data_IF_123149885084
#
_entry.id   IF_123149885084
#
_cell.length_a   1.000
_cell.length_b   1.000
_cell.length_c   1.000
_cell.angle_alpha   90.00
_cell.angle_beta   90.00
_cell.angle_gamma   90.00
#
_symmetry.space_group_name_H-M   'P 1'
#
loop_
_entity.id
_entity.type
_entity.pdbx_description
1 polymer ?
#
# COMPACT_ATOMS: atom_id res chain seq x y z
N UNK A 1 -10.50 1.14 19.77
CA UNK A 1 -11.59 2.67 18.95
C UNK A 1 -10.92 2.48 17.76
N UNK A 2 -11.18 2.04 16.46
CA UNK A 2 -10.69 1.71 15.13
C UNK A 2 -11.93 2.72 14.67
N UNK A 3 -11.56 3.73 14.10
CA UNK A 3 -12.46 4.75 12.85
C UNK A 3 -11.97 3.91 11.88
N UNK A 4 -12.48 3.26 10.62
CA UNK A 4 -11.60 2.93 9.39
C UNK A 4 -12.92 3.22 8.83
N UNK A 5 -12.86 4.82 8.14
CA UNK A 5 -13.98 5.15 7.64
C UNK A 5 -14.10 4.70 5.92
N UNK A 6 -14.70 3.70 5.36
CA UNK A 6 -14.73 3.22 4.59
C UNK A 6 -15.95 2.81 4.20
N UNK A 7 -17.40 3.04 4.36
CA UNK A 7 -18.85 2.68 4.28
C UNK A 7 -18.93 3.53 2.66
N UNK A 8 -19.81 2.81 1.93
CA UNK A 8 -20.10 3.14 0.35
C UNK A 8 -21.25 3.49 1.05
N UNK A 9 -22.33 4.47 -0.06
CA UNK A 9 -23.53 4.98 0.09
C UNK A 9 -24.60 3.89 0.69
N UNK A 10 -24.25 2.79 0.91
CA UNK A 10 -25.56 1.46 1.13
C UNK A 10 -25.05 0.70 1.88
N UNK A 11 -23.60 0.87 2.50
CA UNK A 11 -23.74 -0.29 3.90
C UNK A 11 -22.69 -1.53 3.05
N UNK A 12 -22.25 -1.28 1.86
CA UNK A 12 -21.60 -2.79 1.24
C UNK A 12 -20.00 -2.28 1.16
N UNK A 13 -19.16 -3.09 1.60
CA UNK A 13 -17.69 -2.95 1.41
C UNK A 13 -17.27 -2.94 -0.08
N UNK A 14 -16.57 -1.83 -0.40
CA UNK A 14 -15.84 -1.87 -1.67
C UNK A 14 -15.21 -2.96 -1.96
N UNK A 15 -14.72 -3.20 -3.29
CA UNK A 15 -13.81 -4.36 -3.27
C UNK A 15 -12.41 -3.90 -3.16
N UNK A 16 -12.06 -3.14 -2.93
CA UNK A 16 -10.56 -2.44 -2.58
C UNK A 16 -10.68 -2.80 -0.53
N UNK A 17 -11.44 -2.07 -0.23
CA UNK A 17 -12.06 -3.09 1.32
C UNK A 17 -11.90 -4.31 1.61
N UNK A 18 -12.43 -5.20 0.59
CA UNK A 18 -12.58 -6.10 0.37
C UNK A 18 -10.89 -7.46 0.22
N UNK A 19 -10.24 -6.40 -0.75
CA UNK A 19 -8.98 -6.94 -1.41
C UNK A 19 -8.07 -6.51 0.25
N UNK A 20 -8.19 -5.47 0.93
CA UNK A 20 -7.33 -4.87 1.94
C UNK A 20 -6.97 -5.84 3.18
N UNK A 21 -8.58 -6.55 3.74
CA UNK A 21 -9.00 -7.84 4.38
C UNK A 21 -8.60 -9.02 3.61
N UNK A 22 -8.23 -9.21 2.73
CA UNK A 22 -7.29 -10.49 1.94
C UNK A 22 -5.91 -10.49 2.16
N UNK A 23 -5.23 -8.96 1.87
CA UNK A 23 -3.63 -8.65 1.74
C UNK A 23 -3.82 -8.94 3.22
N UNK A 24 -4.73 -8.31 4.15
CA UNK A 24 -4.28 -8.56 6.23
C UNK A 24 -3.74 -9.86 6.53
N UNK A 25 -4.19 -10.95 5.85
CA UNK A 25 -4.07 -12.46 5.76
C UNK A 25 -3.25 -12.90 5.77
N UNK A 26 -2.73 -12.26 4.22
CA UNK A 26 -1.73 -13.32 3.44
C UNK A 26 -0.56 -13.79 3.66
N UNK A 27 -0.43 -15.21 3.86
CA UNK A 27 0.86 -15.96 3.87
C UNK A 27 1.21 -16.56 2.82
N UNK A 28 1.29 -16.01 1.70
CA UNK A 28 1.68 -16.68 0.52
C UNK A 28 3.68 -16.85 0.23
N UNK A 29 3.90 -15.81 1.17
CA UNK A 29 5.42 -15.88 1.13
C UNK A 29 5.99 -15.49 2.13
N UNK A 30 7.42 -16.18 2.16
CA UNK A 30 8.29 -15.68 3.70
C UNK A 30 8.48 -14.70 4.25
N UNK A 31 8.29 -13.98 3.76
CA UNK A 31 8.37 -11.93 3.72
C UNK A 31 7.27 -12.18 5.19
N UNK A 32 6.09 -12.70 4.69
CA UNK A 32 4.72 -12.86 5.69
C UNK A 32 5.52 -13.21 7.11
N UNK A 33 6.11 -13.28 7.38
CA UNK A 33 6.31 -14.12 8.68
C UNK A 33 7.71 -12.92 9.25
N UNK A 34 7.82 -11.77 8.82
CA UNK A 34 8.85 -11.00 9.06
C UNK A 34 8.26 -9.61 9.28
N UNK A 35 7.06 -9.50 8.32
CA UNK A 35 6.32 -8.11 8.34
C UNK A 35 5.61 -7.39 9.62
N UNK A 36 5.88 -6.27 10.33
CA UNK A 36 4.76 -5.74 11.20
C UNK A 36 3.58 -5.42 10.20
N UNK A 37 3.33 -4.73 9.49
CA UNK A 37 2.51 -4.42 8.80
C UNK A 37 2.57 -4.68 7.70
N UNK A 38 0.82 -5.14 6.60
CA UNK A 38 0.81 -4.97 5.83
C UNK A 38 0.92 -3.57 5.12
N UNK A 39 0.97 -3.33 3.46
CA UNK A 39 0.74 -2.39 3.15
C UNK A 39 0.50 -2.06 1.67
N UNK A 40 -1.19 -2.57 1.85
CA UNK A 40 -1.93 -2.70 0.30
C UNK A 40 -1.62 -2.13 -0.30
N UNK A 41 -2.10 -0.70 -0.41
CA UNK A 41 -2.28 0.67 -0.72
C UNK A 41 -3.18 1.80 -0.23
N UNK A 42 -3.11 2.94 -0.80
CA UNK A 42 -3.93 3.91 -0.30
C UNK A 42 -4.10 5.17 -1.28
N UNK A 43 -5.71 5.70 -0.95
CA UNK A 43 -6.13 6.78 -2.01
C UNK A 43 -7.50 6.81 -2.36
N UNK A 44 -7.73 7.91 -3.38
CA UNK A 44 -8.92 7.81 -3.91
C UNK A 44 -9.40 6.75 -4.61
N UNK A 45 -10.53 6.17 -4.39
CA UNK A 45 -10.90 4.79 -5.12
C UNK A 45 -11.06 4.69 -6.56
N UNK A 46 -11.23 5.85 -6.93
CA UNK A 46 -11.68 6.31 -8.20
C UNK A 46 -10.73 7.41 -9.05
N UNK A 47 -9.80 6.76 -8.45
CA UNK A 47 -8.49 7.89 -8.85
C UNK A 47 -8.11 7.30 -10.33
N UNK A 48 -7.91 8.72 -11.27
CA UNK A 48 -7.37 8.83 -12.76
C UNK A 48 -5.61 8.04 -12.61
N UNK A 49 -4.95 7.78 -11.50
CA UNK A 49 -3.47 7.99 -11.61
C UNK A 49 -3.57 7.05 -11.08
N UNK A 50 -2.38 6.21 -10.99
CA UNK A 50 -1.66 4.86 -9.96
C UNK A 50 -0.70 4.93 -9.93
N UNK A 51 0.17 5.42 -8.81
CA UNK A 51 1.06 5.17 -8.66
C UNK A 51 2.04 3.76 -7.80
N UNK A 52 2.78 2.92 -8.46
CA UNK A 52 3.41 2.11 -8.00
C UNK A 52 4.45 1.62 -7.87
N UNK A 53 4.96 2.09 -6.57
CA UNK A 53 6.96 1.35 -5.82
C UNK A 53 6.77 -0.10 -6.11
N UNK A 54 8.14 -0.58 -5.63
CA UNK A 54 8.40 -1.61 -5.64
C UNK A 54 8.08 -2.40 -4.16
N UNK A 55 8.22 -1.72 -3.14
CA UNK A 55 8.47 -2.75 -1.50
C UNK A 55 8.21 -1.70 -0.91
N UNK A 56 7.44 -2.00 -0.22
CA UNK A 56 7.42 -1.10 1.43
C UNK A 56 8.81 -0.81 2.10
N UNK A 57 9.18 0.07 2.47
CA UNK A 57 10.33 0.61 3.02
C UNK A 57 10.23 0.44 5.06
N UNK A 58 10.75 0.48 5.36
CA UNK A 58 10.76 0.78 6.94
C UNK A 58 9.33 1.20 7.85
N UNK A 59 9.54 2.32 7.25
CA UNK A 59 8.86 3.50 8.05
C UNK A 59 7.35 3.14 7.07
N UNK A 60 7.10 2.14 6.37
CA UNK A 60 5.83 1.85 5.44
C UNK A 60 5.44 0.52 6.19
N UNK A 61 6.11 -0.49 6.83
CA UNK A 61 5.90 -1.51 7.27
C UNK A 61 5.47 -1.34 8.71
N UNK A 62 6.23 -0.26 9.73
CA UNK A 62 5.80 0.80 10.79
C UNK A 62 4.08 1.05 10.46
N UNK A 63 3.84 1.99 9.77
CA UNK A 63 2.61 2.29 9.73
C UNK A 63 1.30 1.82 9.01
N UNK A 64 1.72 0.80 8.42
CA UNK A 64 0.70 0.32 7.68
C UNK A 64 0.09 1.02 6.06
N UNK A 65 0.90 1.92 6.00
CA UNK A 65 0.61 3.14 4.99
C UNK A 65 2.10 3.28 3.89
N UNK A 66 1.52 3.15 2.51
CA UNK A 66 2.77 3.47 1.49
C UNK A 66 3.38 4.43 1.27
N UNK A 67 4.44 4.77 1.14
CA UNK A 67 4.99 5.97 0.48
C UNK A 67 5.24 7.23 1.74
N UNK A 68 5.42 6.33 3.06
CA UNK A 68 5.52 7.91 4.26
C UNK A 68 6.62 8.20 4.89
N UNK A 69 7.87 7.63 4.21
CA UNK A 69 9.08 7.94 4.49
C UNK A 69 9.60 9.13 3.55
N UNK A 70 11.17 9.64 3.62
CA UNK A 70 12.04 10.21 2.99
C UNK A 70 11.33 10.45 1.52
N UNK A 71 11.36 8.82 0.66
CA UNK A 71 10.55 8.67 -0.87
C UNK A 71 9.16 9.65 -1.37
N UNK A 72 8.42 9.13 0.30
CA UNK A 72 6.92 9.83 -0.25
C UNK A 72 6.99 11.23 0.29
N UNK A 73 7.89 11.80 1.19
CA UNK A 73 7.27 13.50 1.83
C UNK A 73 8.26 13.62 0.10
N UNK A 74 9.01 13.27 -0.68
CA UNK A 74 9.73 13.61 -2.24
C UNK A 74 8.48 13.68 -3.17
N UNK A 75 7.58 12.72 -2.93
CA UNK A 75 6.48 11.91 -3.85
C UNK A 75 5.29 13.36 -4.02
N UNK A 76 4.94 13.62 -2.38
CA UNK A 76 4.40 14.50 -2.20
C UNK A 76 4.43 15.90 -2.58
N UNK A 77 5.69 16.28 -2.56
CA UNK A 77 6.20 17.87 -3.06
C UNK A 77 5.69 17.83 -4.44
N UNK A 78 6.50 16.46 -5.66
CA UNK A 78 6.11 16.15 -6.66
C UNK A 78 4.67 16.37 -7.18
N UNK A 79 3.73 15.99 -6.50
CA UNK A 79 2.20 15.94 -6.66
C UNK A 79 2.06 17.33 -6.32
N UNK A 80 2.44 18.07 -5.53
CA UNK A 80 1.71 19.49 -4.92
C UNK A 80 2.37 20.31 -6.14
N UNK A 81 4.06 19.98 -6.89
CA UNK A 81 3.86 20.90 -8.25
C UNK A 81 3.46 20.96 -9.20
N UNK A 82 2.08 19.92 -9.32
CA UNK A 82 1.61 19.80 -10.48
C UNK A 82 0.29 19.89 -10.00
N UNK A 83 -0.23 20.89 -8.78
CA UNK A 83 -1.64 21.01 -8.29
C UNK A 83 -2.05 19.55 -7.83
N UNK A 84 -1.85 18.47 -7.83
CA UNK A 84 -2.44 17.08 -6.93
C UNK A 84 -2.31 17.34 -6.06
N UNK A 85 -3.16 16.77 -5.28
CA UNK A 85 -2.88 15.85 -3.41
C UNK A 85 -2.84 14.91 -3.42
N UNK A 86 -2.20 13.97 -2.34
CA UNK A 86 -2.35 12.24 -2.25
C UNK A 86 -3.63 11.79 -2.45
N UNK A 87 -4.71 12.51 -1.89
CA UNK A 87 -5.67 12.17 -1.56
C UNK A 87 -6.44 12.11 -3.30
N UNK A 88 -5.95 12.69 -4.22
CA UNK A 88 -6.35 12.64 -5.42
C UNK A 88 -6.12 10.93 -6.39
N UNK A 89 -4.89 10.62 -5.99
CA UNK A 89 -4.42 9.45 -6.55
C UNK A 89 -4.27 8.47 -5.85
N UNK A 90 -4.39 7.27 -6.28
CA UNK A 90 -3.98 6.14 -5.41
C UNK A 90 -2.28 5.59 -5.79
N UNK A 91 -2.23 4.89 -4.65
CA UNK A 91 -0.14 4.80 -4.08
C UNK A 91 -0.28 3.11 -3.91
N UNK A 92 0.52 2.46 -4.51
CA UNK A 92 0.80 1.13 -4.20
C UNK A 92 2.15 1.10 -4.55
N UNK A 93 2.86 -0.53 -4.10
CA UNK A 93 3.86 -1.07 -4.51
C UNK A 93 3.16 -2.49 -4.81
N UNK A 94 4.61 -3.01 -5.46
CA UNK A 94 4.58 -4.07 -6.31
C UNK A 94 3.89 -5.39 -5.26
N UNK A 95 4.84 -5.10 -4.44
CA UNK A 95 4.65 -5.93 -3.29
C UNK A 95 4.16 -5.53 -1.71
N UNK A 96 3.39 -6.12 -1.53
CA UNK A 96 2.61 -5.84 -0.22
C UNK A 96 3.48 -5.50 1.58
N UNK A 97 4.23 -6.20 1.42
CA UNK A 97 5.28 -6.63 2.60
C UNK A 97 6.57 -6.13 2.63
N UNK A 98 7.53 -5.79 3.78
CA UNK A 98 8.59 -4.99 3.54
C UNK A 98 9.65 -6.49 3.72
N UNK A 99 10.13 -6.48 2.39
CA UNK A 99 11.51 -7.56 2.56
C UNK A 99 12.67 -7.15 3.47
N UNK A 100 12.97 -8.32 4.02
CA UNK A 100 14.23 -8.42 5.21
C UNK A 100 15.18 -7.42 5.14
N UNK A 101 15.26 -6.41 5.80
CA UNK A 101 16.92 -5.55 5.46
C UNK A 101 16.52 -4.69 4.38
N UNK A 102 15.48 -4.29 3.75
CA UNK A 102 15.08 -3.43 2.80
C UNK A 102 15.86 -3.97 1.18
N UNK A 103 16.00 -5.34 1.21
CA UNK A 103 16.56 -6.01 -0.16
C UNK A 103 15.53 -5.81 -0.92
N UNK A 104 15.85 -5.81 -2.38
CA UNK A 104 15.06 -5.59 -3.90
C UNK A 104 14.23 -7.25 -3.52
N UNK A 105 12.73 -6.87 -3.97
CA UNK A 105 11.96 -8.11 -3.68
C UNK A 105 12.62 -9.57 -4.49
N UNK A 106 12.36 -10.52 -4.16
CA UNK A 106 12.80 -11.66 -5.30
C UNK A 106 11.68 -11.86 -6.34
N UNK A 107 11.85 -12.59 -7.30
CA UNK A 107 10.70 -12.97 -8.30
C UNK A 107 9.66 -13.42 -8.22
N UNK A 108 9.99 -14.63 -6.81
CA UNK A 108 8.53 -15.24 -6.58
C UNK A 108 7.86 -14.53 -5.66
N UNK A 109 8.54 -13.54 -5.04
CA UNK A 109 7.89 -12.81 -3.81
C UNK A 109 6.76 -11.56 -4.66
N UNK A 110 7.41 -11.40 -6.05
CA UNK A 110 6.71 -10.69 -6.67
C UNK A 110 5.41 -11.26 -7.46
N UNK A 111 6.03 -12.60 -7.57
CA UNK A 111 4.60 -13.48 -8.46
C UNK A 111 3.44 -13.71 -7.53
N UNK A 112 4.02 -14.21 -6.10
CA UNK A 112 3.08 -14.72 -4.94
C UNK A 112 2.00 -13.36 -4.64
N UNK A 113 2.53 -12.23 -5.01
CA UNK A 113 1.72 -10.96 -4.58
C UNK A 113 0.98 -10.15 -5.95
N UNK A 114 0.67 -10.99 -6.90
CA UNK A 114 0.15 -10.48 -7.91
C UNK A 114 -1.52 -10.86 -7.85
N UNK A 115 -1.56 -11.86 -7.14
CA UNK A 115 -3.27 -11.93 -6.98
C UNK A 115 -4.17 -11.01 -5.76
#
# INVERSE_FOLDING_TARGET
>A
MIKSFYLGSQGEMSALSELYAEIALCRQCEIAKYRTKVVPGEGAEDADILFIGEAPGWHEDQQGRPFVGPAGLYLDELLASINLKREQVYIANVIKCRPTGNRDPLPSEIDNCRK
#
